data_IF_202810355450
#
_entry.id   IF_202810355450
#
_cell.length_a   1.000
_cell.length_b   1.000
_cell.length_c   1.000
_cell.angle_alpha   90.00
_cell.angle_beta   90.00
_cell.angle_gamma   90.00
#
_symmetry.space_group_name_H-M   'P 1'
#
loop_
_entity.id
_entity.type
_entity.pdbx_description
1 polymer ?
#
# COMPACT_ATOMS: atom_id res chain seq x y z
N UNK A 1 21.36 -9.46 4.52
CA UNK A 1 21.68 -10.65 3.49
C UNK A 1 21.52 -11.14 2.15
N UNK A 2 20.28 -11.03 2.33
CA UNK A 2 19.39 -11.42 1.00
C UNK A 2 19.58 -10.28 0.03
N UNK A 3 19.54 -8.65 0.19
CA UNK A 3 20.20 -7.98 -0.79
C UNK A 3 21.21 -7.97 -1.27
N UNK A 4 22.42 -8.48 -0.48
CA UNK A 4 23.78 -8.88 -0.99
C UNK A 4 23.81 -9.64 -2.63
N UNK A 5 22.93 -10.77 -1.67
CA UNK A 5 22.45 -11.87 -2.93
C UNK A 5 21.84 -11.85 -4.17
N UNK A 6 21.00 -10.75 -4.21
CA UNK A 6 19.84 -10.48 -4.94
C UNK A 6 20.78 -9.45 -6.17
N UNK A 7 22.00 -8.39 -5.70
CA UNK A 7 22.56 -7.16 -6.13
C UNK A 7 23.09 -7.87 -7.84
N UNK A 8 24.20 -8.87 -7.67
CA UNK A 8 24.24 -9.55 -8.69
C UNK A 8 23.27 -9.95 -9.72
N UNK A 9 22.41 -10.62 -9.76
CA UNK A 9 21.30 -11.25 -10.20
C UNK A 9 20.49 -9.54 -10.74
N UNK A 10 20.33 -8.51 -10.02
CA UNK A 10 19.89 -6.88 -10.32
C UNK A 10 21.18 -6.30 -11.51
N UNK A 11 22.28 -6.59 -11.05
CA UNK A 11 23.17 -6.10 -11.93
C UNK A 11 23.10 -7.20 -13.90
N UNK A 12 23.00 -8.06 -13.54
CA UNK A 12 23.03 -8.82 -15.28
C UNK A 12 21.33 -8.63 -15.28
N UNK A 13 20.63 -8.18 -14.78
CA UNK A 13 19.02 -8.22 -15.36
C UNK A 13 18.77 -6.67 -16.13
N UNK A 14 19.82 -5.33 -16.00
CA UNK A 14 20.14 -4.12 -16.32
C UNK A 14 20.66 -4.70 -17.43
N UNK A 15 21.95 -5.37 -17.48
CA UNK A 15 22.76 -5.71 -18.00
C UNK A 15 22.14 -6.23 -19.84
N UNK A 16 20.83 -6.95 -19.12
CA UNK A 16 20.74 -7.64 -20.46
C UNK A 16 19.32 -6.66 -21.04
N UNK A 17 18.55 -6.07 -19.92
CA UNK A 17 17.59 -4.95 -20.56
C UNK A 17 18.30 -3.77 -21.33
N UNK A 18 19.35 -2.98 -20.96
CA UNK A 18 20.26 -1.92 -21.90
C UNK A 18 20.84 -2.74 -22.99
N UNK A 19 21.48 -4.26 -23.16
CA UNK A 19 21.79 -4.36 -24.28
C UNK A 19 20.49 -4.58 -24.45
N UNK A 20 19.59 -4.69 -24.89
CA UNK A 20 18.53 -5.10 -25.89
C UNK A 20 17.71 -4.23 -26.53
N UNK A 21 17.53 -2.54 -25.22
CA UNK A 21 17.10 -1.93 -25.73
C UNK A 21 18.56 -1.10 -26.66
N UNK A 22 19.65 -0.99 -26.35
CA UNK A 22 20.91 -0.77 -27.34
C UNK A 22 20.45 -1.38 -29.12
N UNK A 23 20.35 -2.25 -29.23
CA UNK A 23 20.49 -3.56 -29.96
C UNK A 23 18.88 -2.91 -30.86
N UNK A 24 17.79 -2.82 -30.02
CA UNK A 24 16.51 -2.38 -31.03
C UNK A 24 16.47 -0.92 -31.27
N UNK A 25 17.09 0.15 -30.67
CA UNK A 25 17.25 1.20 -30.73
C UNK A 25 18.44 1.52 -32.31
N UNK A 26 19.64 1.04 -31.93
CA UNK A 26 20.41 0.82 -33.50
C UNK A 26 19.86 0.21 -34.63
N UNK A 27 19.10 -0.93 -34.41
CA UNK A 27 18.33 -1.22 -35.43
C UNK A 27 17.26 -0.24 -36.30
N UNK A 28 16.41 0.84 -35.63
CA UNK A 28 15.69 1.66 -36.28
C UNK A 28 16.19 2.64 -37.32
N UNK A 29 17.40 3.23 -36.20
CA UNK A 29 18.48 4.50 -36.99
C UNK A 29 20.17 4.02 -36.92
N UNK A 30 20.92 4.66 -38.10
CA UNK A 30 21.96 4.81 -37.23
C UNK A 30 22.86 5.72 -36.52
N UNK A 31 21.65 6.65 -36.50
CA UNK A 31 22.27 7.51 -35.78
C UNK A 31 22.21 6.93 -33.78
N UNK A 32 21.43 5.74 -33.39
CA UNK A 32 21.65 4.96 -32.38
C UNK A 32 22.49 4.34 -32.06
N UNK A 33 23.39 4.13 -33.70
CA UNK A 33 24.44 3.20 -33.54
C UNK A 33 25.90 3.88 -33.02
N UNK A 34 25.95 5.41 -32.68
CA UNK A 34 27.09 6.17 -32.55
C UNK A 34 27.09 6.01 -31.19
N UNK A 35 28.73 5.86 -31.00
CA UNK A 35 29.32 5.56 -29.60
C UNK A 35 28.64 7.30 -28.42
N UNK A 36 28.86 7.70 -29.14
CA UNK A 36 28.03 9.07 -28.19
C UNK A 36 26.73 9.25 -27.63
N UNK A 37 25.82 8.84 -28.88
CA UNK A 37 24.20 8.28 -28.21
C UNK A 37 23.85 7.00 -27.19
N UNK A 38 24.88 6.30 -27.33
CA UNK A 38 25.03 4.66 -26.51
C UNK A 38 25.51 4.76 -25.36
N UNK A 39 26.77 6.03 -25.94
CA UNK A 39 27.36 6.33 -23.82
C UNK A 39 26.07 7.42 -23.22
N UNK A 40 25.14 8.07 -23.93
CA UNK A 40 24.97 9.35 -23.20
C UNK A 40 23.40 7.92 -22.76
N UNK A 41 22.69 7.64 -23.61
CA UNK A 41 21.75 5.91 -23.13
C UNK A 41 22.32 5.48 -21.53
N UNK A 42 23.58 4.85 -22.10
CA UNK A 42 23.73 3.85 -21.09
C UNK A 42 23.94 4.88 -19.79
N UNK A 43 24.71 5.86 -19.38
CA UNK A 43 24.68 6.97 -18.55
C UNK A 43 23.45 7.50 -17.84
N UNK A 44 22.16 7.73 -18.74
CA UNK A 44 21.16 7.96 -17.94
C UNK A 44 20.43 7.01 -17.78
N UNK A 45 20.47 5.84 -18.46
CA UNK A 45 19.86 4.49 -17.56
C UNK A 45 20.27 3.87 -16.17
N UNK A 46 21.88 4.02 -16.45
CA UNK A 46 22.68 3.78 -15.16
C UNK A 46 22.25 4.38 -13.45
N UNK A 47 22.00 5.63 -14.16
CA UNK A 47 21.90 6.60 -13.40
C UNK A 47 20.23 6.42 -13.22
N UNK A 48 19.14 6.24 -13.25
CA UNK A 48 17.97 5.83 -13.25
C UNK A 48 17.92 4.58 -12.73
N UNK A 49 18.75 3.31 -12.59
CA UNK A 49 18.65 1.79 -12.58
C UNK A 49 19.55 2.01 -10.81
N UNK A 50 20.25 3.20 -10.54
CA UNK A 50 20.78 3.18 -9.52
C UNK A 50 20.42 3.91 -8.60
N UNK A 51 19.40 4.94 -8.84
CA UNK A 51 18.83 6.47 -8.58
C UNK A 51 18.42 5.90 -6.86
N UNK A 52 17.99 4.58 -6.50
CA UNK A 52 17.39 3.99 -5.51
C UNK A 52 18.64 3.44 -4.78
N UNK A 53 19.83 2.94 -4.78
CA UNK A 53 21.05 3.25 -4.13
C UNK A 53 21.86 4.37 -3.60
N UNK A 54 21.40 5.71 -4.75
CA UNK A 54 22.14 6.66 -4.62
C UNK A 54 21.23 7.74 -3.98
N UNK A 55 19.89 7.56 -3.60
CA UNK A 55 19.32 8.54 -2.60
C UNK A 55 18.94 7.55 -1.10
N UNK A 56 19.31 6.74 -1.00
CA UNK A 56 20.31 5.91 0.24
C UNK A 56 20.74 6.53 0.62
N UNK A 57 22.11 7.17 -0.10
CA UNK A 57 23.66 7.46 0.40
C UNK A 57 23.16 9.00 0.02
N UNK A 58 22.74 9.72 -0.58
CA UNK A 58 22.23 10.88 -0.33
C UNK A 58 21.21 11.63 0.28
N UNK A 59 21.67 11.85 1.56
CA UNK A 59 20.50 12.30 1.96
C UNK A 59 20.51 14.15 2.18
N UNK A 60 21.55 14.57 2.13
CA UNK A 60 21.28 16.18 2.06
C UNK A 60 22.19 16.83 0.82
N UNK A 61 22.04 18.10 0.26
CA UNK A 61 20.39 18.60 1.17
C UNK A 61 18.64 18.06 0.55
N UNK A 62 18.02 18.14 1.30
CA UNK A 62 17.07 17.61 1.11
C UNK A 62 16.37 17.91 -0.09
N UNK A 63 16.56 18.86 -1.36
CA UNK A 63 15.37 18.91 -2.22
C UNK A 63 15.95 17.56 -3.51
N UNK A 64 18.04 17.56 -3.50
CA UNK A 64 18.03 16.60 -4.25
C UNK A 64 17.89 15.36 -3.56
N UNK A 65 17.71 15.12 -2.10
CA UNK A 65 17.29 13.68 -1.69
C UNK A 65 16.19 13.43 -2.45
N UNK A 66 15.19 14.52 -1.97
CA UNK A 66 13.74 14.30 -2.83
C UNK A 66 13.34 14.02 -4.22
N UNK A 67 14.45 14.54 -4.41
CA UNK A 67 14.19 14.25 -6.35
C UNK A 67 15.20 13.06 -6.43
N UNK A 68 15.67 12.26 -5.68
CA UNK A 68 16.41 11.40 -6.17
C UNK A 68 15.47 10.08 -5.74
N UNK A 69 14.77 10.57 -4.79
CA UNK A 69 14.05 9.24 -4.04
C UNK A 69 12.64 9.48 -4.95
N UNK A 70 12.06 10.48 -5.68
CA UNK A 70 11.00 10.17 -6.61
C UNK A 70 11.28 9.31 -8.19
N UNK A 71 12.73 10.29 -8.27
CA UNK A 71 13.21 9.25 -9.70
C UNK A 71 12.98 7.77 -9.39
N UNK A 72 13.61 7.04 -8.75
CA UNK A 72 13.98 6.01 -7.90
C UNK A 72 12.28 5.47 -8.26
N UNK A 73 11.43 6.20 -7.33
CA UNK A 73 10.40 5.49 -7.01
C UNK A 73 9.62 5.56 -8.45
N UNK A 74 9.62 6.48 -9.48
CA UNK A 74 8.88 5.99 -10.71
C UNK A 74 9.56 5.38 -11.56
N UNK A 75 11.02 5.21 -11.47
CA UNK A 75 11.46 4.12 -12.39
C UNK A 75 11.82 2.45 -11.56
N UNK A 76 10.98 2.50 -10.35
CA UNK A 76 11.41 1.07 -10.07
C UNK A 76 9.90 0.45 -10.87
N UNK A 77 8.56 1.32 -10.69
CA UNK A 77 7.31 0.69 -11.33
C UNK A 77 7.84 0.25 -12.87
N UNK A 78 8.18 1.61 -13.74
CA UNK A 78 8.39 0.93 -14.74
C UNK A 78 9.44 0.12 -15.44
N UNK A 79 10.29 0.12 -14.41
CA UNK A 79 11.22 -0.94 -14.69
C UNK A 79 10.67 -2.77 -14.10
N UNK A 80 9.74 -2.43 -13.28
CA UNK A 80 8.96 -3.84 -13.21
C UNK A 80 8.49 -4.42 -15.08
N UNK A 81 8.23 -3.24 -15.35
CA UNK A 81 6.93 -3.38 -16.64
C UNK A 81 8.18 -3.73 -18.23
N UNK A 82 9.28 -2.70 -18.42
CA UNK A 82 10.55 -3.43 -18.94
C UNK A 82 10.89 -4.52 -18.87
N UNK A 83 11.10 -5.50 -17.64
CA UNK A 83 11.75 -6.32 -17.38
C UNK A 83 10.32 -7.11 -17.71
N UNK A 84 8.75 -7.41 -17.41
CA UNK A 84 8.03 -8.02 -17.92
C UNK A 84 8.05 -8.34 -19.28
N UNK A 85 7.81 -7.04 -20.06
CA UNK A 85 7.46 -6.97 -21.23
C UNK A 85 8.73 -7.84 -22.19
N UNK A 86 10.08 -7.33 -21.84
CA UNK A 86 11.36 -7.27 -22.67
C UNK A 86 11.34 -9.31 -22.38
N UNK A 87 11.43 -9.67 -21.32
CA UNK A 87 11.81 -10.95 -21.26
C UNK A 87 10.55 -11.98 -21.40
N UNK A 88 9.26 -11.52 -22.15
CA UNK A 88 7.92 -12.28 -22.14
C UNK A 88 7.96 -12.43 -23.83
N UNK A 89 8.17 -10.98 -24.16
CA UNK A 89 9.04 -10.66 -25.54
C UNK A 89 10.09 -12.06 -26.18
N UNK A 90 10.98 -11.85 -25.44
CA UNK A 90 12.12 -12.51 -25.96
C UNK A 90 11.66 -14.24 -25.42
N UNK A 91 11.13 -14.50 -24.79
CA UNK A 91 10.61 -15.69 -24.54
C UNK A 91 9.47 -16.06 -25.66
N UNK A 92 8.69 -15.54 -26.18
CA UNK A 92 7.56 -15.82 -27.30
C UNK A 92 8.65 -15.82 -28.54
N UNK A 93 9.18 -15.10 -28.70
CA UNK A 93 10.25 -15.39 -30.04
C UNK A 93 11.16 -16.37 -29.80
N UNK A 94 11.93 -16.68 -28.72
CA UNK A 94 12.13 -18.38 -28.41
C UNK A 94 11.53 -19.66 -28.52
N UNK A 95 9.85 -19.35 -28.35
CA UNK A 95 9.51 -20.67 -28.48
C UNK A 95 8.77 -20.32 -30.09
N UNK A 96 8.60 -19.61 -30.38
CA UNK A 96 8.38 -19.55 -32.03
C UNK A 96 9.41 -19.86 -32.83
N UNK A 97 10.55 -19.32 -32.43
CA UNK A 97 11.60 -19.96 -33.17
C UNK A 97 11.91 -21.48 -33.36
N UNK A 98 11.86 -21.79 -31.89
CA UNK A 98 11.91 -23.54 -32.02
C UNK A 98 10.63 -24.52 -32.05
N UNK A 99 9.41 -23.56 -32.62
CA UNK A 99 8.07 -24.45 -33.16
C UNK A 99 7.98 -24.12 -34.32
N UNK A 100 7.54 -23.32 -34.45
CA UNK A 100 6.53 -22.83 -36.53
C UNK A 100 7.73 -22.24 -37.25
N UNK A 101 9.22 -21.54 -36.86
CA UNK A 101 10.14 -21.04 -37.65
C UNK A 101 9.93 -20.09 -38.58
N UNK A 102 9.45 -18.82 -38.30
CA UNK A 102 8.11 -18.25 -39.25
C UNK A 102 9.75 -17.38 -40.03
N UNK A 103 9.84 -17.18 -40.84
CA UNK A 103 11.06 -16.36 -41.69
C UNK A 103 10.45 -15.00 -41.29
N UNK A 104 9.61 -14.28 -40.96
CA UNK A 104 9.69 -12.78 -41.22
C UNK A 104 10.25 -12.56 -40.07
N UNK A 105 10.05 -13.80 -38.43
CA UNK A 105 10.48 -13.01 -37.55
C UNK A 105 12.03 -12.67 -37.59
N UNK A 106 12.81 -13.39 -38.31
CA UNK A 106 14.63 -12.69 -38.26
C UNK A 106 14.62 -11.43 -38.87
N UNK A 107 13.54 -10.86 -39.81
CA UNK A 107 14.22 -9.63 -40.83
C UNK A 107 13.71 -8.67 -39.39
N UNK A 108 15.27 -7.55 -39.75
CA UNK A 108 14.83 -6.28 -39.03
C UNK A 108 13.51 -5.51 -39.13
N UNK A 109 12.90 -5.84 -39.79
CA UNK A 109 11.62 -4.95 -39.85
C UNK A 109 10.69 -5.29 -38.81
N UNK A 110 10.58 -6.92 -38.57
CA UNK A 110 10.01 -7.77 -37.33
C UNK A 110 10.58 -7.01 -35.98
N UNK A 111 12.19 -6.78 -36.05
CA UNK A 111 12.09 -6.33 -34.65
C UNK A 111 12.59 -4.95 -34.02
N UNK A 112 12.02 -4.01 -35.04
CA UNK A 112 12.06 -2.84 -35.17
C UNK A 112 10.61 -2.85 -34.26
N UNK A 113 9.30 -3.01 -35.46
CA UNK A 113 8.31 -2.86 -34.83
C UNK A 113 7.88 -3.79 -33.78
N UNK A 114 8.48 -4.89 -33.28
CA UNK A 114 8.87 -5.69 -32.17
C UNK A 114 9.01 -4.57 -30.97
N UNK A 115 10.02 -4.09 -30.95
CA UNK A 115 10.56 -2.97 -29.87
C UNK A 115 9.78 -1.98 -29.71
N UNK A 116 9.12 -1.20 -30.72
CA UNK A 116 8.53 -0.19 -31.04
C UNK A 116 6.85 -0.79 -29.97
N UNK A 117 6.45 -1.61 -30.43
CA UNK A 117 5.30 -2.23 -29.62
C UNK A 117 5.33 -2.77 -28.27
N UNK A 118 6.71 -3.05 -27.43
CA UNK A 118 6.89 -2.90 -26.39
C UNK A 118 7.10 -1.51 -25.80
N UNK A 119 7.97 -0.55 -25.98
CA UNK A 119 8.11 0.26 -25.88
C UNK A 119 6.84 1.20 -25.48
N UNK A 120 5.90 1.28 -26.59
CA UNK A 120 4.23 1.36 -26.37
C UNK A 120 3.90 0.73 -25.30
N UNK A 121 3.64 -0.10 -24.94
CA UNK A 121 3.15 -0.84 -24.26
C UNK A 121 3.80 -0.75 -22.58
N UNK A 122 4.98 -0.25 -22.99
CA UNK A 122 5.76 -0.45 -21.23
C UNK A 122 5.35 1.38 -21.35
N UNK A 123 5.42 2.25 -21.93
CA UNK A 123 4.88 3.72 -21.55
C UNK A 123 3.34 3.85 -21.71
N UNK A 124 2.73 3.37 -22.07
CA UNK A 124 1.26 3.06 -21.78
C UNK A 124 0.63 2.46 -20.37
N UNK A 125 1.34 1.73 -20.06
CA UNK A 125 1.20 0.76 -18.67
C UNK A 125 1.46 1.61 -17.43
N UNK A 126 2.95 2.25 -17.46
CA UNK A 126 3.49 3.49 -16.50
C UNK A 126 2.48 4.71 -16.44
N UNK A 127 2.32 4.66 -17.49
CA UNK A 127 1.28 6.25 -17.38
C UNK A 127 -0.30 6.22 -16.71
N UNK A 128 -0.42 5.02 -17.24
CA UNK A 128 -1.91 4.39 -16.30
C UNK A 128 -1.69 4.17 -15.48
N UNK A 129 -0.78 3.50 -14.79
CA UNK A 129 -0.11 3.71 -12.92
C UNK A 129 -0.04 4.85 -12.40
N UNK A 130 0.84 5.80 -13.17
CA UNK A 130 1.15 7.07 -12.55
C UNK A 130 0.13 7.86 -12.38
N UNK A 131 -0.97 7.87 -12.91
CA UNK A 131 -2.59 8.41 -13.02
C UNK A 131 -3.16 7.93 -12.30
N UNK A 132 -3.52 6.40 -12.02
CA UNK A 132 -4.58 5.91 -11.59
C UNK A 132 -4.44 5.76 -9.83
N UNK A 133 -3.07 6.26 -9.78
CA UNK A 133 -2.93 6.26 -8.20
C UNK A 133 -3.59 7.64 -7.66
N UNK A 134 -3.79 8.34 -8.16
CA UNK A 134 -4.81 9.68 -8.02
C UNK A 134 -5.85 9.52 -7.86
N UNK A 135 -6.46 8.25 -8.49
CA UNK A 135 -7.73 8.05 -8.92
C UNK A 135 -8.67 7.40 -7.54
N UNK A 136 -8.80 7.93 -6.24
CA UNK A 136 -9.30 7.29 -5.24
C UNK A 136 -10.51 6.61 -5.34
N UNK A 137 -10.57 5.80 -5.49
CA UNK A 137 -12.32 5.12 -5.54
C UNK A 137 -12.50 4.99 -4.10
N UNK A 138 -14.04 4.76 -4.16
CA UNK A 138 -14.86 4.17 -2.97
C UNK A 138 -15.60 3.08 -3.11
N UNK A 139 -15.00 1.90 -2.30
CA UNK A 139 -15.66 0.73 -2.62
C UNK A 139 -16.99 0.68 -0.72
N UNK A 140 -17.62 -0.01 -1.39
CA UNK A 140 -19.23 0.15 -0.48
C UNK A 140 -19.59 -1.39 -0.08
N UNK A 141 -19.56 -1.17 1.09
CA UNK A 141 -20.12 -2.31 1.75
C UNK A 141 -21.21 -2.10 2.97
N UNK A 142 -22.03 -3.17 2.61
CA UNK A 142 -23.01 -3.42 3.88
C UNK A 142 -23.27 -4.88 4.67
N UNK A 143 -23.22 -4.82 6.18
CA UNK A 143 -22.24 -5.44 7.23
C UNK A 143 -23.82 -5.53 8.11
N UNK A 144 -23.99 -6.88 8.31
CA UNK A 144 -25.21 -7.36 9.42
C UNK A 144 -24.49 -8.00 10.90
N UNK A 145 -24.95 -6.84 11.73
CA UNK A 145 -23.87 -7.21 12.93
C UNK A 145 -25.76 -7.85 13.88
N UNK A 146 -25.88 -8.95 14.38
CA UNK A 146 -26.92 -9.37 15.32
C UNK A 146 -26.66 -9.49 16.45
N UNK A 147 -26.96 -7.61 16.75
CA UNK A 147 -26.48 -6.88 18.57
C UNK A 147 -27.19 -5.84 18.24
N UNK A 148 -28.38 -6.01 19.21
CA UNK A 148 -29.15 -4.47 18.73
C UNK A 148 -28.56 -3.62 19.93
N UNK A 149 -28.12 -2.10 18.88
CA UNK A 149 -27.94 -1.26 19.50
C UNK A 149 -29.02 -0.05 20.16
N UNK A 150 -29.04 0.52 21.38
CA UNK A 150 -29.88 1.39 22.03
C UNK A 150 -29.96 2.60 21.03
N UNK A 151 -31.10 2.96 20.21
CA UNK A 151 -30.98 4.54 19.28
C UNK A 151 -30.04 4.05 18.26
N UNK A 152 -29.51 3.18 17.59
CA UNK A 152 -28.36 3.37 16.15
C UNK A 152 -29.17 1.82 16.48
N UNK A 153 -30.22 2.10 14.60
CA UNK A 153 -30.09 1.29 13.56
C UNK A 153 -29.09 0.94 12.60
N UNK A 154 -28.16 2.01 12.52
CA UNK A 154 -26.85 1.83 11.96
C UNK A 154 -25.57 2.72 11.94
N UNK A 155 -24.62 2.19 11.60
CA UNK A 155 -23.27 3.15 11.70
C UNK A 155 -22.81 3.09 10.20
N UNK A 156 -22.06 4.39 9.77
CA UNK A 156 -21.79 4.57 8.48
C UNK A 156 -20.29 4.52 8.78
N UNK A 157 -19.24 3.67 8.64
CA UNK A 157 -17.65 4.27 8.92
C UNK A 157 -17.29 4.16 7.78
N UNK A 158 -16.09 5.07 7.43
CA UNK A 158 -15.01 5.20 6.21
C UNK A 158 -13.68 4.27 6.78
N UNK A 159 -13.53 3.11 6.26
CA UNK A 159 -12.19 2.91 6.42
C UNK A 159 -11.06 3.74 5.45
N UNK A 160 -9.91 3.78 5.63
CA UNK A 160 -8.71 3.82 4.71
C UNK A 160 -7.50 3.51 5.66
N UNK A 161 -6.66 3.24 5.16
CA UNK A 161 -5.52 2.69 5.54
C UNK A 161 -3.97 3.33 4.69
N UNK A 162 -3.26 2.69 4.92
CA UNK A 162 -1.89 3.09 4.01
C UNK A 162 -1.47 4.06 3.01
N UNK A 163 -1.72 5.47 3.75
CA UNK A 163 -1.69 6.59 3.09
C UNK A 163 0.11 6.87 2.91
N UNK A 164 0.85 6.63 3.71
CA UNK A 164 2.08 6.63 3.13
C UNK A 164 2.36 8.44 3.32
N UNK A 165 2.38 8.90 3.86
CA UNK A 165 2.52 10.28 3.58
C UNK A 165 4.03 10.12 3.89
N UNK A 166 4.71 10.85 3.24
CA UNK A 166 6.20 11.03 3.07
C UNK A 166 6.81 11.96 1.64
N UNK A 167 7.54 11.32 1.10
CA UNK A 167 8.83 12.25 -0.04
C UNK A 167 7.30 12.02 -1.62
N UNK A 168 6.61 11.00 -1.72
CA UNK A 168 5.49 10.81 -3.04
C UNK A 168 4.42 10.79 -2.69
N UNK A 169 3.48 10.95 -1.45
CA UNK A 169 2.42 11.64 -1.01
C UNK A 169 2.46 12.96 0.19
N UNK A 170 1.77 13.60 -0.35
CA UNK A 170 1.59 14.36 1.03
C UNK A 170 0.15 15.60 0.42
N UNK A 171 0.31 16.91 0.62
CA UNK A 171 -0.64 18.00 1.23
C UNK A 171 -1.75 17.96 -0.05
N UNK A 172 -1.83 17.43 -0.98
CA UNK A 172 -2.55 17.34 -2.86
C UNK A 172 -3.54 16.24 -2.43
N UNK A 173 -2.78 14.90 -1.93
CA UNK A 173 -2.97 13.72 -1.36
C UNK A 173 -4.58 13.33 -0.40
N UNK A 174 -4.00 14.22 0.43
CA UNK A 174 -4.45 14.64 1.58
C UNK A 174 -5.72 15.17 1.20
N UNK A 175 -5.58 16.76 0.57
CA UNK A 175 -6.89 16.83 0.28
C UNK A 175 -7.81 16.26 -0.19
N UNK A 176 -7.35 15.24 -1.12
CA UNK A 176 -8.13 14.59 -1.89
C UNK A 176 -9.30 13.30 -1.31
N UNK A 177 -7.85 12.92 -0.32
CA UNK A 177 -8.65 12.45 0.55
C UNK A 177 -10.00 12.69 1.87
N UNK A 178 -9.55 13.89 2.43
CA UNK A 178 -10.78 14.51 2.95
C UNK A 178 -11.99 15.22 1.99
N UNK A 179 -11.56 15.60 0.73
CA UNK A 179 -13.04 15.96 -0.07
C UNK A 179 -13.61 14.54 -0.27
N UNK A 180 -13.08 13.27 -0.07
CA UNK A 180 -13.89 12.14 -0.80
C UNK A 180 -14.28 11.51 0.89
N UNK A 181 -14.01 11.06 1.81
CA UNK A 181 -14.14 10.99 3.55
C UNK A 181 -15.36 11.87 3.63
N UNK A 182 -15.31 13.36 3.27
CA UNK A 182 -16.51 14.14 3.81
C UNK A 182 -17.73 13.64 3.16
N UNK A 183 -17.09 13.46 1.58
CA UNK A 183 -18.54 13.54 0.73
C UNK A 183 -19.35 11.75 0.80
N UNK A 184 -18.65 11.15 1.66
CA UNK A 184 -19.39 9.87 2.38
C UNK A 184 -20.69 10.56 3.13
N UNK A 185 -20.32 11.28 4.20
CA UNK A 185 -21.00 11.74 4.88
C UNK A 185 -20.55 10.54 6.34
N UNK A 186 -19.40 10.23 7.34
CA UNK A 186 -19.32 8.93 7.86
C UNK A 186 -19.60 9.77 9.28
N UNK A 187 -20.56 8.27 10.04
CA UNK A 187 -20.35 8.65 11.27
C UNK A 187 -19.09 8.49 12.26
N UNK A 188 -18.30 7.75 11.49
CA UNK A 188 -16.94 6.99 12.33
C UNK A 188 -15.75 7.09 11.18
N UNK A 189 -14.20 7.37 11.09
CA UNK A 189 -13.37 7.24 10.32
C UNK A 189 -12.23 6.74 11.19
N UNK A 190 -11.78 5.50 10.21
CA UNK A 190 -10.96 4.38 11.19
C UNK A 190 -10.03 4.34 9.76
N UNK A 191 -8.64 4.22 10.88
CA UNK A 191 -6.97 4.65 9.93
C UNK A 191 -6.62 3.21 10.13
N UNK A 192 -6.19 2.58 9.21
CA UNK A 192 -6.04 1.39 9.83
C UNK A 192 -4.32 1.18 9.37
N UNK A 193 -3.69 1.85 10.19
CA UNK A 193 -2.30 2.04 10.35
C UNK A 193 -1.76 2.24 8.73
N UNK A 194 -0.14 2.24 8.89
CA UNK A 194 0.86 3.22 7.50
C UNK A 194 0.11 4.37 6.93
N UNK A 195 0.12 5.51 8.14
CA UNK A 195 -0.06 6.75 7.74
C UNK A 195 1.32 7.63 6.81
N UNK A 196 2.17 6.84 7.74
CA UNK A 196 3.68 7.76 7.57
C UNK A 196 4.33 6.55 6.48
N UNK A 197 5.12 7.13 5.66
CA UNK A 197 6.07 6.27 4.55
C UNK A 197 7.46 6.27 5.75
N UNK A 198 8.28 5.55 6.81
CA UNK A 198 8.58 5.33 7.52
C UNK A 198 9.63 7.10 7.99
N UNK A 199 9.71 7.85 7.26
CA UNK A 199 10.57 9.31 7.08
C UNK A 199 9.41 10.16 7.29
N UNK A 200 9.85 10.71 8.43
CA UNK A 200 8.93 11.95 8.69
C UNK A 200 9.37 13.12 7.45
N UNK A 201 10.45 13.12 8.07
CA UNK A 201 11.20 14.48 6.64
C UNK A 201 10.67 14.28 5.05
N UNK A 202 9.88 12.87 4.92
CA UNK A 202 9.70 12.91 3.65
C UNK A 202 8.12 13.48 3.17
N UNK A 203 7.39 14.41 4.57
CA UNK A 203 6.46 15.40 4.18
C UNK A 203 7.21 16.44 4.22
N UNK A 204 6.53 17.06 3.06
CA UNK A 204 6.86 18.69 2.56
C UNK A 204 6.70 19.74 3.74
N UNK A 205 5.32 19.73 4.08
CA UNK A 205 4.61 20.76 4.35
C UNK A 205 3.80 19.82 6.04
N UNK A 206 4.62 18.76 6.95
CA UNK A 206 3.82 18.75 7.74
C UNK A 206 2.30 18.90 8.67
N UNK A 207 2.83 20.58 9.30
CA UNK A 207 1.69 21.56 9.68
C UNK A 207 0.50 21.66 9.05
N UNK A 208 0.60 21.63 7.43
CA UNK A 208 -0.47 22.08 6.57
C UNK A 208 -1.10 20.82 5.88
N UNK A 209 -0.15 19.75 6.08
CA UNK A 209 -1.08 17.84 5.43
C UNK A 209 -1.92 17.58 7.20
N UNK A 210 -0.99 18.21 8.16
CA UNK A 210 -2.22 17.81 9.25
C UNK A 210 -3.64 18.70 9.34
N UNK A 211 -3.82 20.29 9.27
CA UNK A 211 -4.51 21.13 9.10
C UNK A 211 -5.51 20.37 8.09
N UNK A 212 -5.39 20.01 7.09
CA UNK A 212 -6.09 19.29 6.12
C UNK A 212 -6.78 18.33 6.45
N UNK A 213 -6.41 17.40 6.81
CA UNK A 213 -6.74 15.88 7.70
C UNK A 213 -7.11 16.71 9.10
N UNK A 214 -7.24 17.89 9.76
CA UNK A 214 -8.10 18.07 10.56
C UNK A 214 -9.70 18.65 9.87
N UNK A 215 -9.57 18.38 8.98
CA UNK A 215 -10.75 19.29 8.82
C UNK A 215 -11.75 17.87 8.20
N UNK A 216 -11.23 16.58 8.53
CA UNK A 216 -11.92 15.54 8.49
C UNK A 216 -13.46 15.38 9.57
N UNK A 217 -14.56 15.15 8.68
CA UNK A 217 -15.90 15.50 9.27
C UNK A 217 -16.19 13.78 10.09
N UNK A 218 -17.28 13.94 10.82
CA UNK A 218 -17.50 12.63 11.57
C UNK A 218 -18.55 12.69 12.75
N UNK A 219 -19.15 12.02 13.19
CA UNK A 219 -19.69 12.39 14.20
C UNK A 219 -19.25 11.48 15.67
N UNK A 220 -18.36 10.50 15.79
CA UNK A 220 -17.69 9.97 16.31
C UNK A 220 -16.41 9.93 16.93
N UNK A 221 -15.68 11.26 15.57
CA UNK A 221 -14.18 11.25 15.50
C UNK A 221 -13.46 10.14 14.52
N UNK A 222 -12.33 10.82 14.30
CA UNK A 222 -11.64 10.15 13.67
C UNK A 222 -10.55 9.42 14.59
N UNK A 223 -9.99 7.74 13.96
CA UNK A 223 -9.44 7.23 14.97
C UNK A 223 -8.41 6.38 13.96
N UNK A 224 -7.25 6.34 14.69
CA UNK A 224 -6.00 5.46 14.07
C UNK A 224 -5.55 4.55 15.05
N UNK A 225 -4.51 3.58 14.30
CA UNK A 225 -3.86 2.48 14.90
C UNK A 225 -2.72 3.04 14.25
N UNK A 226 -1.25 2.17 14.74
CA UNK A 226 -0.13 2.00 14.34
C UNK A 226 -0.50 0.98 12.67
N UNK A 227 0.66 1.03 11.88
CA UNK A 227 1.24 0.04 10.80
C UNK A 227 2.82 -0.12 11.15
N UNK A 228 3.28 -0.76 9.91
CA UNK A 228 4.66 -1.14 10.34
C UNK A 228 5.26 -0.09 9.19
N UNK A 229 4.77 0.63 8.65
CA UNK A 229 5.86 1.90 8.10
C UNK A 229 5.92 3.26 8.97
N UNK A 230 4.77 2.96 9.99
CA UNK A 230 4.68 4.66 11.58
C UNK A 230 6.07 4.33 12.29
N UNK A 231 7.30 4.14 11.86
CA UNK A 231 8.11 4.58 12.81
C UNK A 231 9.36 4.66 11.67
N UNK A 232 10.34 5.65 12.33
CA UNK A 232 11.58 5.70 11.55
C UNK A 232 12.66 5.44 11.26
N UNK A 233 12.64 4.54 10.35
CA UNK A 233 13.33 3.38 9.68
C UNK A 233 13.90 3.69 8.65
N UNK A 234 15.12 3.49 7.86
CA UNK A 234 16.11 3.78 6.58
C UNK A 234 15.63 2.18 6.27
N UNK A 235 15.10 2.46 4.88
CA UNK A 235 14.80 1.21 3.65
C UNK A 235 15.23 1.70 2.76
N UNK A 236 16.28 0.21 2.34
CA UNK A 236 16.12 0.23 0.99
C UNK A 236 15.59 -0.91 0.01
N UNK A 237 15.50 -0.90 -1.37
CA UNK A 237 14.53 -1.79 -1.55
C UNK A 237 13.47 -2.60 -1.09
N UNK A 238 12.83 -2.06 -0.18
CA UNK A 238 12.04 -3.15 1.05
C UNK A 238 13.00 -4.05 1.68
N UNK A 239 14.41 -3.35 2.20
CA UNK A 239 15.15 -4.04 3.25
C UNK A 239 15.19 -3.36 4.11
N UNK A 240 15.11 -3.45 5.41
CA UNK A 240 15.37 -2.55 6.62
C UNK A 240 16.92 -2.96 7.09
N UNK A 241 17.20 -1.99 7.53
CA UNK A 241 18.94 -1.86 7.88
C UNK A 241 18.72 -1.50 9.43
N UNK A 242 18.37 -2.47 10.30
CA UNK A 242 18.02 -2.11 12.02
C UNK A 242 19.67 -2.13 12.92
N UNK A 243 19.71 -0.90 13.39
CA UNK A 243 20.65 -0.61 14.28
C UNK A 243 20.07 -1.05 15.99
N UNK A 244 20.13 -1.87 16.75
CA UNK A 244 19.56 -2.20 17.87
C UNK A 244 19.78 -0.88 19.03
N UNK A 245 20.72 -0.63 18.67
CA UNK A 245 21.15 0.84 19.30
C UNK A 245 20.00 2.04 19.23
N UNK A 246 19.01 1.99 18.24
CA UNK A 246 18.82 3.34 17.50
C UNK A 246 16.98 3.17 18.43
N UNK A 247 16.28 4.44 18.74
CA UNK A 247 14.82 4.37 18.86
C UNK A 247 14.12 4.65 17.59
N UNK A 248 13.22 3.61 16.93
CA UNK A 248 12.74 3.61 15.67
C UNK A 248 11.29 4.76 15.81
N UNK A 249 10.92 5.32 17.12
CA UNK A 249 10.04 6.11 17.59
C UNK A 249 10.36 7.64 17.16
N UNK A 250 9.15 8.02 16.59
CA UNK A 250 9.72 9.25 16.13
C UNK A 250 7.96 10.09 16.50
N UNK A 251 8.31 10.61 17.69
CA UNK A 251 6.93 11.20 18.38
C UNK A 251 6.69 12.55 17.67
N UNK A 252 7.10 12.93 16.41
CA UNK A 252 6.56 13.95 15.52
C UNK A 252 5.61 13.11 14.44
N UNK A 253 5.47 11.91 15.20
CA UNK A 253 4.72 11.71 14.36
C UNK A 253 3.09 11.53 15.03
N UNK A 254 3.13 11.23 16.26
CA UNK A 254 2.24 11.20 17.43
C UNK A 254 1.34 12.32 17.06
N UNK A 255 2.64 13.68 17.68
CA UNK A 255 2.45 15.15 17.62
C UNK A 255 1.83 15.54 16.40
N UNK A 256 1.53 14.65 14.99
CA UNK A 256 1.36 15.46 14.08
C UNK A 256 -0.31 14.65 13.90
N UNK A 257 -0.61 13.35 14.46
CA UNK A 257 -1.81 12.98 14.68
C UNK A 257 -3.13 13.85 15.60
N UNK A 258 -2.39 14.04 16.71
CA UNK A 258 -2.85 15.03 17.55
C UNK A 258 -3.30 16.11 17.18
N UNK A 259 -2.39 17.08 16.23
CA UNK A 259 -2.89 18.01 15.43
C UNK A 259 -3.57 17.85 14.11
N UNK A 260 -3.65 16.56 13.81
CA UNK A 260 -5.01 16.93 12.90
C UNK A 260 -6.60 16.21 13.64
N UNK A 261 -6.06 16.10 15.21
CA UNK A 261 -7.37 15.62 15.73
C UNK A 261 -7.52 14.15 15.57
N UNK A 262 -6.96 13.39 15.46
CA UNK A 262 -6.90 11.93 14.93
C UNK A 262 -6.63 11.42 16.38
N UNK A 263 -7.14 10.39 17.56
CA UNK A 263 -7.05 9.85 18.55
C UNK A 263 -6.33 8.46 17.80
N UNK A 264 -5.40 8.12 18.26
CA UNK A 264 -4.35 7.45 18.03
C UNK A 264 -4.81 5.89 19.24
N UNK A 265 -5.28 4.46 19.00
CA UNK A 265 -5.15 3.82 19.89
C UNK A 265 -4.24 2.63 19.54
N UNK A 266 -3.64 2.27 20.83
CA UNK A 266 -2.28 1.56 20.66
C UNK A 266 -2.37 0.83 22.06
N UNK A 267 -3.07 -0.44 20.95
CA UNK A 267 -3.50 -1.75 22.12
C UNK A 267 -4.49 -1.22 23.44
N UNK A 268 -5.40 -0.04 22.38
CA UNK A 268 -6.59 -0.23 23.36
C UNK A 268 -7.90 0.03 22.88
N UNK A 269 -8.79 -0.37 23.87
CA UNK A 269 -10.17 -0.19 23.72
C UNK A 269 -10.92 0.70 24.55
N UNK A 270 -11.59 1.30 23.57
CA UNK A 270 -12.51 2.45 23.63
C UNK A 270 -14.06 2.49 23.43
N UNK A 271 -14.96 2.56 24.45
CA UNK A 271 -16.34 2.67 24.30
C UNK A 271 -17.07 3.90 24.34
N UNK A 272 -17.37 3.95 22.92
CA UNK A 272 -17.71 5.01 22.29
C UNK A 272 -19.46 5.61 22.12
N UNK A 273 -19.71 6.06 22.73
CA UNK A 273 -21.52 6.54 22.65
C UNK A 273 -22.14 5.94 23.85
N UNK A 274 -21.29 5.16 24.58
CA UNK A 274 -22.19 4.25 25.46
C UNK A 274 -22.21 2.88 24.70
N UNK A 275 -22.31 2.89 23.15
CA UNK A 275 -23.21 1.36 22.82
C UNK A 275 -21.83 0.95 21.29
N UNK A 276 -21.11 1.24 20.70
CA UNK A 276 -20.01 0.02 20.36
C UNK A 276 -18.88 0.38 21.24
N UNK A 277 -18.44 -0.59 21.16
CA UNK A 277 -16.59 -0.74 21.27
C UNK A 277 -15.51 -0.68 19.99
N UNK A 278 -14.73 0.45 20.01
CA UNK A 278 -13.94 0.43 18.99
C UNK A 278 -12.19 -0.07 19.79
N UNK A 279 -11.35 -0.85 19.08
CA UNK A 279 -10.02 -1.39 19.59
C UNK A 279 -9.64 -1.17 18.44
N UNK A 280 -8.23 -0.39 18.73
CA UNK A 280 -6.96 0.09 17.94
C UNK A 280 -5.75 -0.89 18.64
N UNK A 281 -5.30 -2.12 17.49
CA UNK A 281 -4.12 -2.95 18.23
C UNK A 281 -2.74 -2.53 17.32
N UNK A 282 -1.59 -2.61 18.59
CA UNK A 282 -0.56 -2.15 17.49
C UNK A 282 0.02 -3.19 16.58
N UNK A 283 0.86 -2.71 16.01
CA UNK A 283 1.24 -3.83 14.33
C UNK A 283 2.17 -4.69 15.10
N UNK A 284 2.11 -6.06 14.80
CA UNK A 284 3.02 -6.98 15.42
C UNK A 284 5.04 -6.75 14.63
N UNK A 285 4.33 -6.39 12.96
CA UNK A 285 6.02 -5.97 12.67
C UNK A 285 6.86 -4.80 13.51
N UNK A 286 5.85 -3.52 13.87
CA UNK A 286 6.34 -2.41 14.32
C UNK A 286 6.95 -3.28 15.84
N UNK A 287 6.14 -3.69 16.19
CA UNK A 287 6.10 -4.23 17.82
C UNK A 287 7.97 -4.98 17.93
N UNK A 288 7.97 -5.92 16.95
CA UNK A 288 9.02 -6.66 16.99
C UNK A 288 9.96 -5.99 16.84
N UNK A 289 9.98 -4.85 15.55
CA UNK A 289 11.11 -3.86 15.29
C UNK A 289 11.28 -3.04 16.69
N UNK A 290 10.50 -2.69 17.51
CA UNK A 290 10.91 -1.78 18.81
C UNK A 290 10.63 -2.62 20.24
N UNK A 291 11.20 -3.83 20.16
CA UNK A 291 11.02 -4.63 21.08
C UNK A 291 10.03 -4.40 21.99
N UNK A 292 8.37 -4.11 21.72
CA UNK A 292 7.60 -3.99 22.35
C UNK A 292 6.71 -5.26 22.05
N UNK A 293 5.86 -5.00 23.44
CA UNK A 293 5.01 -6.45 23.38
C UNK A 293 3.06 -5.64 22.65
N UNK A 294 2.77 -6.53 21.94
CA UNK A 294 1.69 -7.05 21.15
C UNK A 294 0.32 -7.25 22.49
N UNK A 295 -0.66 -6.58 22.71
CA UNK A 295 -1.53 -7.70 23.54
C UNK A 295 -2.34 -8.42 22.24
N UNK A 296 -2.89 -9.89 22.77
CA UNK A 296 -3.80 -10.58 22.52
C UNK A 296 -5.23 -10.03 22.07
N UNK A 297 -6.09 -10.57 21.54
CA UNK A 297 -7.67 -10.00 21.16
C UNK A 297 -8.00 -10.25 22.40
N UNK A 298 -8.44 -11.56 22.92
CA UNK A 298 -8.57 -12.01 24.09
C UNK A 298 -8.21 -10.75 25.40
N UNK A 299 -7.13 -10.38 25.55
CA UNK A 299 -6.76 -9.04 26.15
C UNK A 299 -7.70 -8.19 26.34
N UNK A 300 -7.35 -7.73 24.95
CA UNK A 300 -8.49 -6.04 24.50
C UNK A 300 -10.08 -6.80 24.67
N UNK A 301 -10.61 -7.72 24.88
CA UNK A 301 -11.91 -7.80 24.93
C UNK A 301 -12.56 -8.54 26.56
N UNK A 302 -11.77 -9.16 27.05
CA UNK A 302 -11.88 -9.77 28.50
C UNK A 302 -12.84 -9.17 29.07
N UNK A 303 -12.41 -7.82 29.27
CA UNK A 303 -13.51 -6.59 30.40
C UNK A 303 -14.41 -6.06 29.47
N UNK A 304 -14.87 -6.22 28.25
CA UNK A 304 -15.86 -5.53 27.18
C UNK A 304 -17.17 -6.54 27.38
N UNK A 305 -18.26 -5.63 27.56
CA UNK A 305 -19.66 -5.99 27.51
C UNK A 305 -19.92 -6.59 25.95
N UNK A 306 -19.91 -7.77 25.77
CA UNK A 306 -19.97 -8.50 24.44
C UNK A 306 -21.50 -8.28 23.75
N UNK A 307 -22.42 -7.85 24.62
CA UNK A 307 -23.88 -7.81 24.03
C UNK A 307 -23.25 -6.22 23.45
N UNK A 308 -22.76 -5.71 23.24
CA UNK A 308 -22.20 -4.41 22.49
C UNK A 308 -21.44 -4.38 21.46
N UNK A 309 -21.61 -4.31 20.00
CA UNK A 309 -20.64 -4.47 18.90
C UNK A 309 -19.08 -3.76 19.06
N UNK A 310 -18.28 -5.04 18.86
CA UNK A 310 -17.04 -4.61 18.73
C UNK A 310 -15.86 -4.64 17.97
N UNK A 311 -15.74 -3.26 17.42
CA UNK A 311 -15.42 -3.31 15.99
C UNK A 311 -13.46 -2.93 16.61
N UNK A 312 -12.45 -3.88 15.28
CA UNK A 312 -11.44 -3.57 15.78
C UNK A 312 -10.23 -2.81 14.33
N UNK A 313 -9.20 -2.30 14.75
CA UNK A 313 -8.36 -1.55 13.81
C UNK A 313 -6.98 -2.74 13.99
N UNK A 314 -7.22 -3.46 13.05
CA UNK A 314 -5.64 -3.57 12.95
C UNK A 314 -4.72 -3.79 11.44
N UNK A 315 -3.84 -3.56 11.56
CA UNK A 315 -3.07 -3.00 10.48
C UNK A 315 -2.52 -4.15 9.53
N UNK A 316 -2.22 -4.78 9.65
CA UNK A 316 -1.90 -6.46 9.02
C UNK A 316 -3.39 -7.62 9.02
N UNK A 317 -3.99 -7.78 8.37
CA UNK A 317 -4.77 -8.52 8.29
C UNK A 317 -4.64 -9.96 8.61
N UNK A 318 -4.02 -9.96 9.55
CA UNK A 318 -3.13 -11.38 10.36
C UNK A 318 -4.39 -11.94 11.52
N UNK A 319 -4.41 -13.38 12.34
CA UNK A 319 -4.74 -13.40 13.65
C UNK A 319 -6.43 -13.16 13.31
N UNK A 320 -6.53 -13.40 11.99
CA UNK A 320 -8.22 -13.09 12.14
C UNK A 320 -8.92 -14.73 12.60
N UNK A 321 -8.69 -15.66 12.75
CA UNK A 321 -9.16 -16.51 14.16
C UNK A 321 -9.30 -16.54 15.32
N UNK A 322 -8.41 -15.36 15.60
CA UNK A 322 -7.99 -15.18 17.65
C UNK A 322 -9.28 -13.93 17.68
N UNK A 323 -9.09 -12.93 16.27
CA UNK A 323 -9.77 -12.01 15.99
C UNK A 323 -11.36 -12.44 16.74
N UNK A 324 -11.87 -13.20 15.98
CA UNK A 324 -12.98 -13.69 15.60
C UNK A 324 -13.49 -14.56 16.89
N UNK A 325 -12.70 -15.44 17.50
CA UNK A 325 -12.75 -16.00 18.69
C UNK A 325 -12.47 -15.23 20.08
N UNK A 326 -11.84 -13.94 20.09
CA UNK A 326 -12.17 -12.32 20.67
C UNK A 326 -13.41 -12.07 21.57
N UNK A 327 -14.45 -12.61 20.00
CA UNK A 327 -15.58 -11.87 19.76
C UNK A 327 -15.76 -10.76 19.19
N UNK A 328 -14.77 -10.34 18.11
CA UNK A 328 -15.09 -8.83 17.33
C UNK A 328 -16.28 -9.55 16.88
N UNK A 329 -16.87 -8.45 15.79
CA UNK A 329 -18.13 -8.43 15.28
C UNK A 329 -17.74 -7.52 13.63
N UNK A 330 -16.63 -7.00 13.66
CA UNK A 330 -15.72 -5.92 12.23
C UNK A 330 -14.37 -5.89 12.47
N UNK A 331 -14.06 -6.35 11.63
CA UNK A 331 -12.14 -6.24 11.83
C UNK A 331 -11.71 -5.79 10.61
N UNK A 332 -11.32 -4.10 10.69
CA UNK A 332 -10.81 -3.36 9.71
C UNK A 332 -9.17 -2.94 9.36
N UNK A 333 -8.93 -3.84 8.29
CA UNK A 333 -7.61 -4.01 7.95
C UNK A 333 -7.17 -3.26 6.94
N UNK A 334 -5.72 -2.94 6.37
CA UNK A 334 -5.04 -2.40 5.76
C UNK A 334 -3.88 -3.38 5.27
N UNK A 335 -2.65 -2.88 4.64
CA UNK A 335 -1.28 -3.41 4.91
C UNK A 335 -0.89 -3.97 3.51
N UNK A 336 -1.84 -4.54 3.16
CA UNK A 336 -1.39 -5.54 1.57
C UNK A 336 -1.26 -4.76 0.53
N UNK A 337 -1.92 -3.47 0.53
CA UNK A 337 -2.14 -2.65 -0.92
C UNK A 337 -2.65 -3.41 -2.05
N UNK A 338 -3.20 -4.59 -1.54
CA UNK A 338 -3.37 -5.62 -2.92
C UNK A 338 -2.60 -5.72 -4.02
N UNK A 339 -1.52 -6.02 -3.33
CA UNK A 339 -0.09 -5.96 -4.33
C UNK A 339 0.28 -4.79 -5.62
N UNK A 340 -0.65 -4.05 -5.29
CA UNK A 340 0.12 -2.07 -5.81
C UNK A 340 0.00 -2.23 -7.35
N UNK A 341 0.91 -3.54 -7.92
CA UNK A 341 2.01 -3.64 -9.43
C UNK A 341 1.04 -4.94 -9.41
N UNK A 342 0.88 -5.01 -11.26
CA UNK A 342 0.46 -6.40 -11.39
C UNK A 342 1.66 -7.26 -11.98
N UNK A 343 2.03 -7.98 -12.03
CA UNK A 343 1.60 -9.69 -11.33
C UNK A 343 1.12 -9.37 -9.74
N UNK A 344 1.97 -8.41 -9.30
CA UNK A 344 2.24 -8.74 -7.56
C UNK A 344 0.74 -9.14 -6.72
N UNK A 345 -0.16 -8.41 -7.24
CA UNK A 345 -1.84 -8.86 -6.64
C UNK A 345 -1.82 -10.88 -6.64
N UNK A 346 -1.66 -11.09 -7.76
CA UNK A 346 -1.62 -12.43 -7.48
C UNK A 346 -0.59 -13.23 -6.71
N UNK A 347 0.16 -12.57 -6.27
CA UNK A 347 0.99 -13.49 -5.18
C UNK A 347 0.31 -12.65 -4.21
N UNK A 348 0.21 -11.33 -3.70
CA UNK A 348 -0.84 -11.08 -2.67
C UNK A 348 -1.54 -12.14 -2.18
N UNK A 349 -2.95 -12.59 -3.23
CA UNK A 349 -3.74 -13.14 -3.30
C UNK A 349 -3.63 -14.36 -2.57
N UNK A 350 -2.20 -14.90 -2.76
CA UNK A 350 -1.60 -16.14 -2.18
C UNK A 350 -1.00 -16.55 -0.97
N UNK A 351 -0.81 -15.29 -0.49
CA UNK A 351 0.14 -15.40 0.55
C UNK A 351 -1.11 -15.20 1.60
N UNK A 352 -2.72 -14.07 1.51
CA UNK A 352 -2.98 -13.66 2.70
C UNK A 352 -4.33 -14.42 2.19
N UNK A 353 -5.29 -15.42 3.13
CA UNK A 353 -6.18 -15.57 2.94
C UNK A 353 -7.89 -14.53 2.65
N UNK A 354 -7.35 -13.18 3.23
CA UNK A 354 -8.00 -11.86 2.63
C UNK A 354 -6.95 -10.86 2.25
N UNK A 355 -6.41 -10.68 1.35
CA UNK A 355 -6.11 -9.82 0.31
C UNK A 355 -6.48 -8.32 0.47
N UNK A 356 -7.82 -8.44 0.27
CA UNK A 356 -8.35 -7.27 -0.34
C UNK A 356 -9.92 -7.50 -0.25
N UNK A 357 -10.67 -6.83 0.43
CA UNK A 357 -12.12 -6.86 0.26
C UNK A 357 -13.05 -7.25 1.24
N UNK A 358 -13.83 -8.06 1.25
CA UNK A 358 -14.24 -9.13 2.51
C UNK A 358 -14.36 -10.50 2.52
N UNK A 359 -14.14 -10.68 3.62
CA UNK A 359 -14.07 -11.93 4.45
C UNK A 359 -15.22 -12.01 5.65
N UNK A 360 -15.84 -12.94 5.75
CA UNK A 360 -16.67 -13.62 6.78
C UNK A 360 -15.69 -14.92 7.16
N UNK A 361 -15.84 -14.42 8.82
CA UNK A 361 -15.29 -15.47 9.28
C UNK A 361 -16.06 -15.66 11.06
N UNK A 362 -16.80 -16.90 10.79
CA UNK A 362 -18.21 -17.06 11.75
C UNK A 362 -18.63 -15.92 12.02
N UNK A 363 -19.10 -15.28 12.85
CA UNK A 363 -19.92 -14.37 12.75
C UNK A 363 -19.00 -12.96 12.49
N UNK A 364 -17.91 -13.02 12.55
CA UNK A 364 -16.99 -11.74 12.37
C UNK A 364 -16.91 -11.14 11.06
N UNK A 365 -17.03 -10.06 10.55
CA UNK A 365 -16.71 -9.82 9.17
C UNK A 365 -15.47 -8.85 9.02
N UNK A 366 -14.33 -9.13 8.36
CA UNK A 366 -13.47 -8.41 8.02
C UNK A 366 -13.29 -7.79 6.74
N UNK A 367 -12.50 -6.75 6.69
CA UNK A 367 -12.76 -5.68 5.64
C UNK A 367 -11.08 -5.50 5.41
N UNK A 368 -10.72 -5.60 3.92
CA UNK A 368 -8.92 -5.29 4.04
C UNK A 368 -9.29 -4.26 2.75
N UNK A 369 -8.44 -3.24 3.09
CA UNK A 369 -8.48 -2.49 1.65
C UNK A 369 -7.33 -2.23 1.05
N UNK A 370 -6.92 -1.86 -0.10
CA UNK A 370 -5.86 -1.95 -1.06
C UNK A 370 -4.91 -0.84 -0.58
N UNK A 371 -5.85 0.23 0.28
CA UNK A 371 -5.04 1.62 0.71
C UNK A 371 -5.15 2.70 -0.04
N UNK A 372 -5.11 3.85 0.88
CA UNK A 372 -5.58 4.82 -0.06
C UNK A 372 -4.57 5.64 -0.48
N UNK A 373 -3.10 5.35 -0.36
CA UNK A 373 -1.91 5.84 -1.23
C UNK A 373 -1.06 4.89 -1.72
N UNK A 374 0.16 5.30 -1.53
CA UNK A 374 1.13 4.00 -2.40
C UNK A 374 2.24 3.98 -1.69
N UNK A 375 2.90 2.94 -1.59
CA UNK A 375 3.88 2.31 -1.04
C UNK A 375 5.29 2.47 -2.09
N UNK A 376 6.52 2.46 -2.02
CA UNK A 376 7.36 2.30 -3.10
C UNK A 376 7.03 3.14 -4.41
N UNK A 377 7.25 2.06 -5.35
CA UNK A 377 6.73 2.20 -6.76
C UNK A 377 5.66 3.59 -6.99
N UNK A 378 5.59 5.16 -7.64
CA UNK A 378 5.04 5.88 -8.18
C UNK A 378 3.79 5.38 -8.83
N UNK A 379 3.16 4.56 -8.59
CA UNK A 379 1.66 3.79 -9.63
C UNK A 379 1.27 2.55 -9.12
N UNK A 380 -0.09 2.87 -9.50
CA UNK A 380 -1.17 1.41 -9.15
C UNK A 380 -1.58 1.24 -10.55
N UNK A 381 -1.32 -0.13 -10.85
CA UNK A 381 -2.00 -1.16 -12.54
C UNK A 381 -2.67 -2.09 -12.07
N UNK A 382 -2.20 -2.83 -10.78
CA UNK A 382 -3.55 -4.28 -10.43
C UNK A 382 -4.73 -3.58 -9.65
N UNK A 383 -4.25 -2.24 -9.01
CA UNK A 383 -5.22 -1.89 -7.75
C UNK A 383 -5.71 -0.68 -7.85
N UNK A 384 -6.59 0.06 -6.98
CA UNK A 384 -6.74 1.21 -7.09
C UNK A 384 -6.61 2.20 -5.33
N UNK A 385 -6.12 3.36 -5.65
CA UNK A 385 -6.42 3.71 -4.20
C UNK A 385 -7.58 4.01 -4.03
N UNK A 386 -7.85 3.53 -2.61
CA UNK A 386 -9.30 3.82 -2.37
C UNK A 386 -9.60 4.12 -0.87
N UNK A 387 -11.00 4.58 -0.49
CA UNK A 387 -11.57 4.42 0.56
C UNK A 387 -12.65 3.47 1.06
N UNK A 388 -12.98 2.70 1.92
CA UNK A 388 -14.26 1.76 2.11
C UNK A 388 -15.14 2.60 2.70
N UNK A 389 -16.43 2.65 2.18
CA UNK A 389 -17.78 3.15 2.61
C UNK A 389 -18.69 1.81 3.82
N UNK A 390 -18.29 1.75 4.83
CA UNK A 390 -19.06 0.43 4.98
C UNK A 390 -20.64 1.11 6.03
N UNK A 391 -21.71 0.33 5.77
CA UNK A 391 -22.55 0.78 6.39
C UNK A 391 -22.98 -0.42 7.26
N UNK A 392 -22.80 -0.40 8.45
CA UNK A 392 -23.20 -1.75 9.52
C UNK A 392 -24.47 -1.52 10.20
N UNK A 393 -24.93 -2.15 9.69
CA UNK A 393 -26.50 -2.59 10.09
C UNK A 393 -26.89 -3.34 11.41
N UNK A 394 -27.40 -3.10 12.76
CA UNK A 394 -27.57 -3.80 13.63
C UNK A 394 -29.21 -4.60 14.00
N UNK A 395 -28.97 -5.81 14.40
CA UNK A 395 -30.47 -6.30 14.54
C UNK A 395 -30.32 -7.20 15.53
N UNK A 396 -31.69 -7.22 16.07
CA UNK A 396 -31.75 -8.16 17.40
C UNK A 396 -31.44 -9.71 16.99
N UNK A 397 -30.43 -9.77 17.94
CA UNK A 397 -30.29 -11.44 17.94
C UNK A 397 -31.40 -12.37 17.63
N UNK A 398 -30.92 -13.00 16.43
CA UNK A 398 -32.12 -14.06 15.77
C UNK A 398 -32.34 -15.35 17.32
N UNK A 399 -33.34 -15.33 17.91
CA UNK A 399 -33.82 -16.44 18.59
C UNK A 399 -33.20 -17.94 17.76
N UNK A 400 -32.45 -18.54 19.03
CA UNK A 400 -31.96 -19.58 18.26
C UNK A 400 -33.20 -20.72 17.69
N UNK A 401 -33.23 -20.76 16.93
CA UNK A 401 -34.07 -21.87 16.11
C UNK A 401 -34.16 -23.13 16.79
N UNK A 402 -33.63 -23.55 18.03
CA UNK A 402 -33.85 -25.11 18.65
C UNK A 402 -34.22 -25.00 20.09
N UNK A 403 -35.12 -23.77 20.54
CA UNK A 403 -36.09 -24.04 21.50
C UNK A 403 -37.41 -24.80 20.71
N UNK A 404 -37.91 -25.24 20.91
CA UNK A 404 -38.88 -26.32 20.59
C UNK A 404 -39.93 -26.00 21.92
N UNK A 405 -41.21 -25.28 21.50
CA UNK A 405 -42.23 -24.67 22.29
C UNK A 405 -43.46 -25.83 23.12
#
# INVERSE_FOLDING_TARGET
MLAIFLAPLYILINIYIVRWMILWMGACTHFFQTFAFRACFAGVYIFLSTSLLTCFLIRKPPALHRFLKNTANYFQGTFLYILIVIVTTDLCRLILKHTLHPAWMYSRKAFVVTGAVCTLLIIGVSLYGIFNQWNIKTKTYDVKIDKQVKGMDSLKIVLLADIHFGYSIGEKHAGLLVKKINAEDPDLICIAGDIFDNEYEGIKNPKKTAAILRSLKSRYGVYACWGNHDLSEPILAGFTFRNAKKDYDDPRMRNFLESANIRLLDDETVLIDKRFYLTGRKDPSRCRKMSDTRKDPDQLTACLDKTLPIIFMDHQPGQRDEVAAAGADLDLCGHTHDGQLFPLNIITGLVWENSCGYLKKGTMHNIVTSGAGIWGPNMRTATNSEICSITVHFYPARPNSSDPS
#
